data_IF_612433697133
#
_entry.id   IF_612433697133
#
_cell.length_a   1.000
_cell.length_b   1.000
_cell.length_c   1.000
_cell.angle_alpha   90.00
_cell.angle_beta   90.00
_cell.angle_gamma   90.00
#
_symmetry.space_group_name_H-M   'P 1'
#
loop_
_entity.id
_entity.type
_entity.pdbx_description
1 polymer ?
#
# COMPACT_ATOMS: atom_id res chain seq x y z
N UNK A 1 11.86 -5.88 8.54
CA UNK A 1 10.96 -5.73 9.85
C UNK A 1 10.21 -6.45 10.09
N UNK A 2 9.92 -7.10 11.58
CA UNK A 2 8.37 -7.89 12.03
C UNK A 2 7.63 -7.50 12.98
N UNK A 3 6.31 -7.66 12.68
CA UNK A 3 5.61 -6.96 13.54
C UNK A 3 4.09 -7.30 13.67
N UNK A 4 3.33 -7.67 14.94
CA UNK A 4 2.10 -8.21 14.90
C UNK A 4 0.81 -6.92 14.11
N UNK A 5 -0.15 -7.41 13.80
CA UNK A 5 -0.53 -6.32 13.09
C UNK A 5 -2.60 -7.36 13.41
N UNK A 6 -3.19 -6.46 14.29
CA UNK A 6 -4.19 -7.22 14.37
C UNK A 6 -4.04 -9.26 14.69
N UNK A 7 -4.70 -9.85 13.76
CA UNK A 7 -4.26 -11.43 14.23
C UNK A 7 -3.43 -11.57 12.84
N UNK A 8 -2.73 -11.20 12.33
CA UNK A 8 -1.26 -11.65 11.68
C UNK A 8 0.06 -10.75 12.18
N UNK A 9 0.48 -11.68 11.60
CA UNK A 9 2.22 -11.33 11.99
C UNK A 9 2.83 -10.61 10.64
N UNK A 10 3.17 -9.20 10.86
CA UNK A 10 3.56 -8.55 9.53
C UNK A 10 5.12 -8.70 9.43
N UNK A 11 5.76 -9.15 8.40
CA UNK A 11 7.27 -9.41 7.65
C UNK A 11 6.99 -7.90 6.82
N UNK A 12 8.12 -6.88 7.46
CA UNK A 12 8.21 -5.87 6.16
C UNK A 12 9.65 -6.11 5.78
N UNK A 13 9.78 -5.95 4.39
CA UNK A 13 11.30 -5.83 4.03
C UNK A 13 11.40 -4.42 3.15
N UNK A 14 12.35 -3.67 3.48
CA UNK A 14 12.45 -2.65 3.49
C UNK A 14 13.60 -2.63 1.86
N UNK A 15 12.94 -1.80 0.61
CA UNK A 15 13.45 -1.77 -0.27
C UNK A 15 14.56 -0.57 -1.25
N UNK A 16 16.18 -0.35 -0.60
CA UNK A 16 16.37 1.06 -1.09
C UNK A 16 16.03 1.22 -2.09
N UNK A 17 15.70 2.88 -1.98
CA UNK A 17 15.74 3.98 -3.07
C UNK A 17 16.10 4.49 -3.71
N UNK A 18 17.79 4.22 -3.31
CA UNK A 18 18.83 4.89 -4.39
C UNK A 18 19.35 4.14 -5.28
N UNK A 19 19.90 5.53 -6.76
CA UNK A 19 19.90 4.39 -7.81
C UNK A 19 20.88 3.05 -7.60
N UNK A 20 21.92 3.61 -6.69
CA UNK A 20 23.10 2.73 -6.27
C UNK A 20 22.98 1.12 -5.70
N UNK A 21 21.43 1.11 -6.04
CA UNK A 21 21.37 -0.15 -4.94
C UNK A 21 20.05 -1.23 -5.32
N UNK A 22 19.81 -1.16 -6.57
CA UNK A 22 18.92 -1.34 -7.72
C UNK A 22 18.75 -3.00 -7.57
N UNK A 23 19.96 -3.67 -7.58
CA UNK A 23 19.94 -5.07 -7.62
C UNK A 23 19.37 -5.91 -6.83
N UNK A 24 19.89 -5.54 -4.98
CA UNK A 24 19.61 -5.68 -3.75
C UNK A 24 17.89 -5.64 -3.64
N UNK A 25 17.39 -3.96 -4.13
CA UNK A 25 15.98 -4.09 -4.18
C UNK A 25 15.09 -5.38 -5.06
N UNK A 26 15.76 -5.66 -6.71
CA UNK A 26 14.54 -6.57 -7.42
C UNK A 26 14.73 -8.15 -6.73
N UNK A 27 16.24 -8.05 -6.14
CA UNK A 27 16.25 -9.49 -5.37
C UNK A 27 15.30 -9.79 -3.79
N UNK A 28 15.25 -8.68 -3.03
CA UNK A 28 14.30 -8.53 -2.01
C UNK A 28 12.81 -8.44 -2.67
N UNK A 29 12.60 -8.11 -3.55
CA UNK A 29 10.84 -8.62 -4.63
C UNK A 29 11.09 -9.75 -4.91
N UNK A 30 11.46 -10.78 -4.87
CA UNK A 30 11.52 -12.05 -5.03
C UNK A 30 10.87 -12.73 -3.74
N UNK A 31 11.71 -12.27 -2.17
CA UNK A 31 11.41 -12.71 -1.17
C UNK A 31 10.09 -12.59 -0.64
N UNK A 32 8.95 -11.35 -1.43
CA UNK A 32 7.90 -10.81 -0.75
C UNK A 32 6.47 -11.83 -1.14
N UNK A 33 5.57 -12.19 -1.44
CA UNK A 33 4.25 -12.09 -1.76
C UNK A 33 3.38 -11.02 -2.03
N UNK A 34 3.18 -10.01 -1.35
CA UNK A 34 2.57 -8.63 -1.85
C UNK A 34 3.99 -7.63 -1.80
N UNK A 35 3.58 -6.69 -2.12
CA UNK A 35 4.39 -4.94 -2.36
C UNK A 35 3.02 -4.16 -1.83
N UNK A 36 3.88 -3.04 -1.06
CA UNK A 36 2.99 -1.85 -1.08
C UNK A 36 3.96 -0.82 -1.77
N UNK A 37 2.85 -0.29 -2.81
CA UNK A 37 3.39 0.55 -3.90
C UNK A 37 3.43 2.30 -3.35
N UNK A 38 4.37 3.38 -2.77
CA UNK A 38 3.75 3.96 -1.86
C UNK A 38 4.27 5.05 -3.10
N UNK A 39 3.20 6.47 -3.73
CA UNK A 39 3.33 7.33 -4.29
C UNK A 39 3.46 8.56 -3.72
N UNK A 40 4.17 9.50 -4.25
CA UNK A 40 4.12 10.92 -4.01
C UNK A 40 3.16 11.47 -4.65
N UNK A 41 2.09 12.01 -4.19
CA UNK A 41 0.83 12.63 -5.04
C UNK A 41 1.16 13.96 -5.39
N UNK A 42 2.15 14.78 -4.65
CA UNK A 42 2.70 16.09 -5.85
C UNK A 42 2.71 15.84 -6.59
N UNK A 43 3.84 14.11 -7.15
CA UNK A 43 4.50 13.83 -7.97
C UNK A 43 3.76 13.11 -8.75
N UNK A 44 3.56 12.32 -8.47
CA UNK A 44 2.41 11.42 -9.37
C UNK A 44 3.80 10.30 -9.76
N UNK A 45 3.50 9.25 -11.36
CA UNK A 45 4.53 8.13 -10.88
C UNK A 45 5.67 8.28 -11.55
N UNK A 46 7.10 8.68 -11.27
CA UNK A 46 8.49 8.76 -10.67
C UNK A 46 8.73 7.21 -11.75
N UNK A 47 10.10 7.85 -12.09
CA UNK A 47 11.08 6.25 -12.94
C UNK A 47 10.99 4.75 -12.52
N UNK A 48 11.16 5.25 -11.29
CA UNK A 48 11.77 3.90 -10.30
C UNK A 48 10.47 3.24 -9.86
N UNK A 49 9.45 4.21 -10.06
CA UNK A 49 8.23 3.21 -9.88
C UNK A 49 7.69 2.68 -10.72
N UNK A 50 8.17 3.33 -12.08
CA UNK A 50 7.94 2.26 -13.41
C UNK A 50 8.82 1.12 -13.47
N UNK A 51 9.88 1.31 -12.80
CA UNK A 51 11.29 0.32 -13.20
C UNK A 51 10.90 -0.57 -11.87
N UNK A 52 10.26 -0.32 -10.98
CA UNK A 52 9.68 -1.28 -10.07
C UNK A 52 8.46 -2.39 -10.09
N UNK A 53 8.02 -1.46 -10.88
CA UNK A 53 6.49 -2.39 -11.05
C UNK A 53 7.31 -3.39 -12.38
N UNK A 54 7.89 -2.93 -13.49
CA UNK A 54 8.41 -3.98 -14.83
C UNK A 54 9.05 -5.55 -13.45
N UNK A 55 9.42 -5.31 -12.35
CA UNK A 55 10.08 -6.28 -11.66
C UNK A 55 8.79 -7.06 -11.03
N UNK A 56 8.00 -6.54 -10.30
CA UNK A 56 6.76 -6.96 -9.57
C UNK A 56 6.21 -7.85 -10.56
N UNK A 57 5.61 -7.65 -12.37
CA UNK A 57 5.23 -8.25 -12.99
C UNK A 57 5.46 -9.27 -13.30
N UNK A 58 7.10 -9.78 -13.04
CA UNK A 58 7.49 -11.03 -13.86
C UNK A 58 7.03 -12.28 -12.28
N UNK A 59 6.62 -11.79 -11.41
CA UNK A 59 5.77 -13.10 -10.76
C UNK A 59 4.27 -12.65 -10.62
N UNK A 60 3.52 -11.69 -11.07
CA UNK A 60 2.23 -11.38 -10.97
C UNK A 60 2.11 -10.89 -9.64
N UNK A 61 3.14 -10.51 -8.81
CA UNK A 61 2.61 -10.33 -6.86
C UNK A 61 1.90 -8.92 -6.79
N UNK A 62 1.13 -9.26 -6.01
CA UNK A 62 -0.28 -8.27 -5.76
C UNK A 62 0.41 -7.13 -5.00
N UNK A 63 -0.17 -5.98 -5.50
CA UNK A 63 0.28 -4.34 -5.11
C UNK A 63 -1.13 -4.35 -4.62
N UNK A 64 -0.63 -3.26 -3.40
CA UNK A 64 -1.60 -2.10 -2.53
C UNK A 64 -0.58 -0.90 -3.01
N UNK A 65 -1.25 0.19 -3.51
CA UNK A 65 -1.20 1.70 -3.61
C UNK A 65 -1.51 2.52 -2.60
N UNK A 66 -0.75 3.11 -1.91
CA UNK A 66 -0.65 4.29 -1.31
C UNK A 66 -0.38 5.61 -1.53
N UNK A 67 -1.19 6.44 -1.86
CA UNK A 67 -1.00 8.10 -2.26
C UNK A 67 -1.05 8.89 -0.84
N UNK A 68 0.68 9.11 -1.05
CA UNK A 68 1.29 10.04 0.27
C UNK A 68 0.87 10.94 0.31
N UNK A 69 1.45 12.04 1.35
CA UNK A 69 1.37 13.52 1.14
C UNK A 69 0.25 14.17 1.07
N UNK A 70 -1.21 13.90 1.19
CA UNK A 70 -2.05 14.78 1.51
C UNK A 70 -1.84 15.54 2.18
N UNK A 71 -1.19 15.91 3.32
CA UNK A 71 -0.67 17.25 4.21
C UNK A 71 -0.05 18.43 3.60
N UNK A 72 0.43 18.33 1.84
CA UNK A 72 0.79 19.06 1.10
C UNK A 72 -0.35 19.20 -0.36
N UNK A 73 0.01 20.88 -1.09
CA UNK A 73 -1.09 20.49 -2.26
C UNK A 73 -0.75 19.62 -3.30
N UNK A 74 -1.18 18.52 -4.13
CA UNK A 74 -1.10 17.27 -4.61
C UNK A 74 -2.07 17.87 -6.10
N UNK A 75 -1.52 16.64 -7.02
CA UNK A 75 -2.29 16.63 -7.95
C UNK A 75 -3.74 16.45 -7.72
N UNK A 76 -4.31 16.26 -9.26
CA UNK A 76 -6.13 15.49 -9.51
C UNK A 76 -5.60 14.55 -8.61
N UNK A 77 -6.57 13.91 -7.67
CA UNK A 77 -6.52 12.71 -7.11
C UNK A 77 -7.40 11.51 -8.76
N UNK A 78 -7.93 12.11 -9.42
CA UNK A 78 -8.29 11.16 -10.94
C UNK A 78 -7.05 11.11 -11.80
N UNK A 79 -6.45 12.03 -11.91
CA UNK A 79 -5.24 12.52 -13.02
C UNK A 79 -4.48 11.35 -12.28
N UNK A 80 -4.00 11.69 -11.09
CA UNK A 80 -3.17 10.22 -10.30
C UNK A 80 -3.31 8.55 -10.76
N UNK A 81 -4.90 8.40 -10.73
CA UNK A 81 -5.06 7.51 -10.85
C UNK A 81 -5.10 6.74 -12.52
N UNK A 82 -5.59 7.88 -13.34
CA UNK A 82 -5.30 7.41 -14.68
C UNK A 82 -3.88 7.41 -15.37
N UNK A 83 -2.68 8.04 -14.46
CA UNK A 83 -1.52 7.74 -14.76
C UNK A 83 -0.65 6.63 -13.99
N UNK A 84 -1.71 5.95 -12.99
CA UNK A 84 -1.06 4.86 -12.57
C UNK A 84 -1.33 3.66 -13.90
N UNK A 85 -2.71 3.63 -13.99
CA UNK A 85 -3.48 3.06 -15.31
C UNK A 85 -2.39 2.71 -16.33
N UNK A 86 -2.45 4.06 -17.01
CA UNK A 86 -1.82 3.82 -17.92
C UNK A 86 0.10 4.10 -18.27
N UNK A 87 0.64 4.04 -17.33
CA UNK A 87 1.74 3.96 -17.08
C UNK A 87 2.70 2.43 -16.48
N UNK A 88 1.95 2.19 -15.73
CA UNK A 88 2.00 1.24 -14.76
C UNK A 88 1.48 -0.20 -15.40
N UNK A 89 0.22 -0.01 -16.30
CA UNK A 89 -0.68 -0.88 -16.54
C UNK A 89 -1.19 -2.04 -16.16
N UNK A 90 -1.80 -1.31 -14.69
CA UNK A 90 -2.31 -2.09 -13.23
C UNK A 90 -4.22 -1.21 -13.14
N UNK A 91 -4.87 -1.92 -13.46
CA UNK A 91 -6.25 -0.75 -12.87
C UNK A 91 -6.08 -0.47 -11.64
N UNK A 92 -6.61 0.47 -11.60
CA UNK A 92 -7.08 1.13 -10.31
C UNK A 92 -8.70 0.77 -9.25
N UNK A 93 -7.95 0.76 -8.31
CA UNK A 93 -9.56 0.48 -7.47
C UNK A 93 -9.34 1.69 -6.58
N UNK A 94 -10.43 2.67 -6.02
CA UNK A 94 -10.46 3.72 -5.02
C UNK A 94 -11.12 2.64 -3.85
N UNK A 95 -10.17 2.41 -2.66
CA UNK A 95 -10.70 2.06 -1.44
C UNK A 95 -11.25 3.20 -0.55
N UNK A 96 -10.31 4.70 -0.37
CA UNK A 96 -10.37 5.24 0.04
C UNK A 96 -10.06 6.78 -0.70
N UNK A 97 -11.11 8.09 -0.19
CA UNK A 97 -10.95 9.25 -1.47
C UNK A 97 -10.76 10.44 -0.64
N UNK A 98 -9.60 10.91 -0.72
CA UNK A 98 -9.28 12.21 0.01
C UNK A 98 -9.98 13.49 -0.62
N UNK A 99 -10.36 13.87 0.95
CA UNK A 99 -11.48 14.96 0.90
C UNK A 99 -10.15 16.21 1.58
N UNK A 100 -10.13 17.28 0.44
CA UNK A 100 -9.84 18.07 -0.32
C UNK A 100 -8.15 17.66 -0.28
N UNK A 101 -6.94 18.91 0.02
CA UNK A 101 -5.48 18.73 0.14
C UNK A 101 -4.71 19.52 0.97
N UNK A 102 -3.53 19.35 1.12
CA UNK A 102 -2.45 20.76 2.04
C UNK A 102 -3.24 21.22 2.98
N UNK A 103 -3.86 22.63 2.80
CA UNK A 103 -4.20 23.02 4.22
C UNK A 103 -6.04 22.99 3.92
N UNK A 104 -6.45 22.33 3.09
CA UNK A 104 -7.63 22.44 3.31
C UNK A 104 -8.39 20.35 3.50
N UNK A 105 -7.13 19.67 3.54
CA UNK A 105 -6.84 18.03 4.01
C UNK A 105 -8.11 17.74 5.46
N UNK A 106 -9.37 17.49 4.84
CA UNK A 106 -9.95 17.14 6.56
C UNK A 106 -10.56 15.69 6.23
N UNK A 107 -9.40 14.89 5.53
CA UNK A 107 -9.58 13.79 6.02
C UNK A 107 -10.13 12.37 4.76
N UNK A 108 -10.57 11.39 4.75
CA UNK A 108 -10.76 10.49 3.39
C UNK A 108 -12.33 9.61 3.75
N UNK A 109 -13.00 9.72 2.78
CA UNK A 109 -14.01 9.12 2.35
C UNK A 109 -13.77 7.26 2.09
N UNK A 110 -14.28 6.45 2.81
CA UNK A 110 -14.02 4.87 2.76
C UNK A 110 -15.24 4.44 2.00
N UNK A 111 -15.22 4.33 0.41
CA UNK A 111 -15.85 4.07 -0.49
C UNK A 111 -16.86 2.65 0.17
N UNK A 112 -15.66 1.64 0.50
CA UNK A 112 -16.39 0.11 0.91
C UNK A 112 -17.12 0.39 2.36
N UNK A 113 -17.23 1.43 2.69
CA UNK A 113 -17.49 0.85 4.39
C UNK A 113 -18.46 2.33 4.52
N UNK A 114 -18.76 3.34 3.25
CA UNK A 114 -19.51 4.34 3.71
C UNK A 114 -19.63 5.04 4.93
N UNK A 115 -18.07 5.57 4.74
CA UNK A 115 -17.85 6.21 6.45
C UNK A 115 -16.47 6.84 5.97
N UNK A 116 -16.59 8.61 6.51
CA UNK A 116 -15.83 9.01 6.23
C UNK A 116 -14.67 9.26 7.66
N UNK A 117 -13.74 8.86 7.42
CA UNK A 117 -12.75 9.12 8.68
C UNK A 117 -11.71 11.31 8.75
N UNK A 118 -12.36 11.97 9.50
CA UNK A 118 -11.37 12.83 10.06
C UNK A 118 -9.91 12.65 10.20
N UNK A 119 -9.24 13.98 9.48
CA UNK A 119 -8.31 14.51 9.55
C UNK A 119 -8.00 15.40 10.86
N UNK A 120 -6.87 15.07 11.91
CA UNK A 120 -6.49 16.11 12.81
C UNK A 120 -5.52 16.21 12.09
N UNK A 121 -4.85 17.62 12.57
CA UNK A 121 -3.35 18.30 12.51
C UNK A 121 -2.93 18.14 13.51
N UNK A 122 -1.19 18.14 13.35
CA UNK A 122 -0.08 17.91 14.40
C UNK A 122 -0.24 16.54 15.35
N UNK A 123 -1.29 15.25 14.80
CA UNK A 123 -0.75 13.68 15.60
C UNK A 123 -0.21 12.77 15.21
N UNK A 124 1.01 13.42 14.42
CA UNK A 124 1.92 12.49 13.55
C UNK A 124 2.59 11.42 14.44
N UNK A 125 2.71 11.55 15.68
CA UNK A 125 3.54 11.07 16.59
C UNK A 125 2.44 9.52 17.41
N UNK A 126 1.44 10.00 17.40
CA UNK A 126 0.50 9.27 18.08
C UNK A 126 -0.82 8.49 16.94
N UNK A 127 -1.00 7.51 17.30
CA UNK A 127 -2.37 6.92 16.12
C UNK A 127 -3.49 8.13 16.98
N UNK A 128 -4.03 8.68 16.28
CA UNK A 128 -5.10 9.47 16.22
C UNK A 128 -6.57 9.08 16.66
N UNK A 129 -7.23 9.69 17.60
CA UNK A 129 -8.77 9.14 17.59
C UNK A 129 -9.67 9.68 16.98
N UNK A 130 -9.63 8.75 15.84
CA UNK A 130 -10.55 8.93 14.29
C UNK A 130 -11.95 9.15 14.98
N UNK A 131 -12.16 10.29 14.39
CA UNK A 131 -13.57 10.97 14.31
C UNK A 131 -14.26 10.18 12.81
N UNK A 132 -14.95 9.92 13.14
CA UNK A 132 -15.85 8.93 12.09
C UNK A 132 -17.28 8.89 11.63
N UNK A 133 -17.41 9.18 10.66
CA UNK A 133 -18.96 9.85 10.05
C UNK A 133 -19.32 9.05 9.23
N UNK A 134 -21.06 8.47 9.50
CA UNK A 134 -21.17 7.49 8.71
C UNK A 134 -22.13 7.81 7.51
N UNK A 135 -22.15 7.11 6.40
CA UNK A 135 -23.29 7.76 5.43
C UNK A 135 -22.67 9.27 4.33
N UNK A 136 -22.23 9.44 3.04
CA UNK A 136 -21.59 10.23 1.87
C UNK A 136 -23.02 11.37 2.48
N UNK A 137 -23.96 11.16 2.41
CA UNK A 137 -24.81 12.30 2.56
C UNK A 137 -25.93 12.57 3.73
N UNK A 138 -24.86 12.43 5.07
CA UNK A 138 -24.87 12.65 6.21
C UNK A 138 -24.72 14.09 6.54
N UNK A 139 -25.69 15.03 7.19
CA UNK A 139 -25.49 16.39 7.37
C UNK A 139 -24.44 16.30 8.49
N UNK A 140 -24.04 15.44 9.23
CA UNK A 140 -22.60 15.86 10.14
C UNK A 140 -21.21 16.08 9.82
N UNK A 141 -21.54 15.41 8.33
CA UNK A 141 -20.03 15.50 7.31
C UNK A 141 -20.17 17.43 7.06
N UNK A 142 -21.27 17.05 5.97
CA UNK A 142 -21.09 18.85 5.61
C UNK A 142 -21.35 19.79 6.87
N UNK A 143 -21.62 19.91 8.17
CA UNK A 143 -21.04 20.64 9.23
C UNK A 143 -19.24 20.51 9.86
N UNK A 144 -18.97 19.22 9.58
CA UNK A 144 -17.31 18.73 9.84
C UNK A 144 -16.66 19.77 8.77
N UNK A 145 -16.89 19.01 7.12
CA UNK A 145 -15.68 19.08 6.21
C UNK A 145 -16.36 20.90 5.43
N UNK A 146 -17.19 21.09 5.46
CA UNK A 146 -17.41 22.55 5.06
C UNK A 146 -18.82 21.99 3.90
N UNK A 147 -19.61 22.75 3.41
CA UNK A 147 -20.56 22.24 2.47
C UNK A 147 -19.72 22.27 1.23
N UNK A 148 -18.95 23.19 1.03
CA UNK A 148 -18.19 23.07 -0.39
C UNK A 148 -17.74 21.48 -0.59
N UNK A 149 -16.29 21.40 0.44
CA UNK A 149 -16.10 20.09 0.84
C UNK A 149 -16.84 19.26 0.50
N UNK A 150 -17.69 18.84 1.15
CA UNK A 150 -18.97 18.08 0.94
C UNK A 150 -19.88 17.89 -0.53
N UNK A 151 -19.99 18.79 -0.99
CA UNK A 151 -20.60 18.99 -2.24
C UNK A 151 -19.54 18.23 -3.46
N UNK A 152 -17.79 18.98 -3.54
CA UNK A 152 -17.08 18.53 -4.46
C UNK A 152 -16.76 17.07 -4.18
N UNK A 153 -16.83 16.77 -2.99
CA UNK A 153 -16.43 14.93 -2.53
C UNK A 153 -17.72 13.79 -3.02
N UNK A 154 -19.03 14.45 -3.41
CA UNK A 154 -20.26 13.82 -3.58
C UNK A 154 -19.57 13.94 -5.19
N UNK A 155 -19.55 14.84 -5.96
CA UNK A 155 -19.15 14.85 -7.06
C UNK A 155 -18.87 14.02 -7.79
N UNK A 156 -17.32 14.31 -7.19
CA UNK A 156 -16.12 13.21 -7.59
C UNK A 156 -16.90 12.38 -7.06
N UNK A 157 -16.88 11.35 -6.02
CA UNK A 157 -16.98 9.92 -5.88
C UNK A 157 -18.51 9.58 -6.87
N UNK A 158 -19.09 10.29 -7.61
CA UNK A 158 -20.09 9.62 -8.66
C UNK A 158 -19.30 9.81 -9.80
N UNK A 159 -18.25 10.10 -10.13
CA UNK A 159 -17.34 10.00 -11.24
C UNK A 159 -16.68 8.83 -10.76
N UNK A 160 -15.77 9.07 -9.67
CA UNK A 160 -15.21 8.01 -9.65
C UNK A 160 -15.90 5.99 -9.74
N UNK A 161 -17.05 6.34 -8.96
CA UNK A 161 -17.75 5.10 -9.13
C UNK A 161 -18.33 4.94 -10.86
N UNK A 162 -18.59 6.01 -11.38
CA UNK A 162 -19.00 5.51 -13.08
C UNK A 162 -17.69 4.99 -13.76
N UNK A 163 -16.64 5.69 -13.37
CA UNK A 163 -15.17 5.50 -14.08
C UNK A 163 -14.34 4.35 -13.94
N UNK A 164 -14.05 4.13 -12.34
CA UNK A 164 -12.92 3.52 -11.64
C UNK A 164 -13.87 2.13 -11.30
N UNK A 165 -12.32 1.12 -11.31
CA UNK A 165 -13.10 0.01 -10.96
C UNK A 165 -13.28 -0.39 -9.70
N UNK A 166 -14.39 -1.22 -9.45
CA UNK A 166 -14.88 -2.05 -7.82
C UNK A 166 -13.79 -2.82 -7.38
N UNK A 167 -13.53 -2.82 -6.05
CA UNK A 167 -12.61 -3.89 -5.61
C UNK A 167 -12.67 -5.36 -5.73
N UNK A 168 -12.13 -5.99 -6.92
CA UNK A 168 -11.89 -7.21 -7.00
C UNK A 168 -10.81 -7.85 -6.63
N UNK A 169 -10.77 -8.98 -5.30
CA UNK A 169 -9.77 -9.95 -4.80
C UNK A 169 -9.72 -10.34 -5.44
N UNK A 170 -9.83 -11.34 -6.47
CA UNK A 170 -8.74 -12.29 -7.83
C UNK A 170 -8.22 -11.26 -8.48
N UNK A 171 -8.70 -10.36 -9.04
CA UNK A 171 -7.53 -9.61 -10.13
C UNK A 171 -6.86 -8.85 -9.04
N UNK A 172 -6.92 -8.70 -7.87
CA UNK A 172 -5.84 -8.33 -7.09
C UNK A 172 -4.81 -9.21 -6.51
N UNK A 173 -5.15 -10.64 -6.80
CA UNK A 173 -4.29 -11.41 -6.13
C UNK A 173 -3.69 -11.99 -7.49
N UNK A 174 -4.16 -11.76 -8.70
CA UNK A 174 -3.42 -11.85 -10.22
C UNK A 174 -2.61 -10.61 -10.73
N UNK A 175 -2.53 -9.26 -9.83
CA UNK A 175 -1.93 -8.36 -9.94
C UNK A 175 -2.07 -7.44 -11.26
N UNK A 176 -3.84 -7.54 -11.69
CA UNK A 176 -4.31 -6.56 -12.28
C UNK A 176 -4.91 -5.77 -12.27
N UNK A 177 -5.36 -5.62 -10.62
CA UNK A 177 -5.96 -4.28 -9.75
C UNK A 177 -5.15 -4.22 -8.83
N UNK A 178 -4.98 -2.97 -8.35
CA UNK A 178 -4.68 -1.95 -6.94
C UNK A 178 -5.86 -1.69 -6.66
N UNK A 179 -5.61 -1.89 -5.13
CA UNK A 179 -6.82 -1.36 -3.76
C UNK A 179 -5.84 -0.08 -3.82
N UNK A 180 -6.44 1.65 -4.03
CA UNK A 180 -5.85 2.87 -3.47
C UNK A 180 -6.36 2.91 -2.73
N UNK A 181 -5.54 3.71 -1.82
CA UNK A 181 -5.58 4.40 -0.44
C UNK A 181 -4.64 5.76 -0.89
N UNK A 182 -5.46 6.49 0.28
CA UNK A 182 -5.04 7.86 -0.09
C UNK A 182 -4.81 8.24 1.80
N UNK A 183 -3.65 8.74 2.07
CA UNK A 183 -3.57 9.65 3.28
C UNK A 183 -2.17 10.15 3.49
N UNK A 184 -1.82 9.94 4.89
CA UNK A 184 -0.50 11.26 5.10
C UNK A 184 0.20 10.62 6.15
N UNK A 185 1.64 9.82 5.57
CA UNK A 185 2.43 8.66 6.56
C UNK A 185 2.86 9.68 7.69
N UNK A 186 3.39 11.00 7.22
CA UNK A 186 4.07 11.89 8.14
C UNK A 186 2.80 12.55 8.95
N UNK A 187 1.30 12.22 8.85
CA UNK A 187 0.39 12.90 9.78
C UNK A 187 -0.06 11.68 10.45
N UNK A 188 0.11 10.54 10.32
CA UNK A 188 -0.17 9.17 10.54
C UNK A 188 -1.64 9.18 10.14
N UNK A 189 -2.34 9.37 9.04
CA UNK A 189 -3.77 9.34 9.07
C UNK A 189 -3.40 8.25 7.93
N UNK A 190 -4.57 7.75 7.54
CA UNK A 190 -4.72 6.33 6.55
C UNK A 190 -3.68 5.06 6.34
N UNK A 191 -2.67 4.92 7.33
CA UNK A 191 -1.98 4.36 7.16
C UNK A 191 -2.73 2.77 7.80
N UNK A 192 -3.53 3.02 8.76
CA UNK A 192 -3.90 1.87 9.21
C UNK A 192 -5.55 1.08 8.39
N UNK A 193 -6.11 1.98 7.54
CA UNK A 193 -6.77 1.68 5.98
C UNK A 193 -6.15 0.28 5.29
N UNK A 194 -4.99 1.10 5.12
CA UNK A 194 -4.03 0.37 3.89
C UNK A 194 -3.25 -1.05 4.77
N UNK A 195 -3.35 -1.39 6.14
CA UNK A 195 -3.00 -2.02 7.04
C UNK A 195 -3.79 -2.92 7.17
N UNK A 196 -4.88 -3.13 7.09
CA UNK A 196 -6.13 -3.58 6.94
C UNK A 196 -6.61 -4.45 5.93
N UNK A 197 -6.72 -3.75 4.84
CA UNK A 197 -6.55 -4.05 3.52
C UNK A 197 -5.54 -5.31 3.37
N UNK A 198 -4.00 -4.90 3.48
CA UNK A 198 -3.39 -5.81 3.86
C UNK A 198 -3.37 -6.74 4.51
N UNK A 199 -3.89 -6.75 5.80
CA UNK A 199 -3.96 -8.25 6.31
C UNK A 199 -5.04 -9.06 5.91
N UNK A 200 -6.30 -8.26 5.31
CA UNK A 200 -7.32 -8.50 4.87
C UNK A 200 -7.08 -9.45 3.40
N UNK A 201 -6.45 -8.90 2.73
CA UNK A 201 -6.64 -9.47 1.32
C UNK A 201 -5.00 -9.78 0.93
N UNK A 202 -3.93 -9.12 1.10
CA UNK A 202 -2.48 -9.87 0.97
C UNK A 202 -2.68 -11.88 1.15
N UNK A 203 -2.07 -11.91 0.38
CA UNK A 203 -1.93 -13.82 0.08
C UNK A 203 -0.96 -14.14 1.88
N UNK A 204 -1.31 -15.10 2.23
CA UNK A 204 -0.53 -16.20 3.07
C UNK A 204 0.66 -16.73 2.39
N UNK A 205 2.03 -16.55 2.85
CA UNK A 205 3.00 -17.33 2.40
C UNK A 205 2.44 -18.35 1.76
N UNK A 206 3.05 -18.08 0.12
CA UNK A 206 2.70 -18.50 -1.22
C UNK A 206 3.77 -19.45 -1.71
N UNK A 207 3.61 -20.77 -2.35
CA UNK A 207 3.97 -21.92 -2.63
C UNK A 207 5.30 -21.16 -3.64
N UNK A 208 6.63 -21.92 -3.40
CA UNK A 208 7.98 -21.86 -4.87
C UNK A 208 8.25 -22.63 -5.21
N UNK A 209 8.27 -22.41 -6.39
CA UNK A 209 8.85 -23.35 -7.88
C UNK A 209 10.20 -23.50 -7.44
N UNK A 210 10.93 -24.56 -7.22
CA UNK A 210 12.28 -25.31 -7.90
C UNK A 210 12.19 -25.58 -8.66
N UNK A 211 13.67 -26.07 -9.43
CA UNK A 211 13.80 -27.34 -10.34
C UNK A 211 13.53 -28.68 -9.92
N UNK A 212 13.24 -29.02 -8.81
CA UNK A 212 12.26 -30.04 -8.60
C UNK A 212 11.01 -30.55 -8.45
N UNK A 213 10.55 -29.57 -7.88
CA UNK A 213 9.00 -29.71 -7.47
C UNK A 213 8.41 -28.47 -7.00
N UNK A 214 7.41 -28.25 -6.88
CA UNK A 214 6.89 -26.84 -6.16
C UNK A 214 7.06 -27.34 -4.68
N UNK A 215 6.83 -26.31 -3.77
CA UNK A 215 7.47 -26.32 -2.32
C UNK A 215 5.70 -24.88 -1.59
N UNK A 216 5.36 -26.13 -0.79
CA UNK A 216 4.30 -25.21 -0.37
C UNK A 216 4.87 -24.78 1.27
N UNK A 217 3.87 -23.62 1.77
CA UNK A 217 4.48 -23.44 2.79
C UNK A 217 3.68 -24.16 4.02
N UNK A 218 2.63 -25.20 3.72
CA UNK A 218 2.31 -25.90 4.73
C UNK A 218 2.99 -27.17 4.83
N UNK A 219 4.15 -27.50 4.18
CA UNK A 219 5.12 -28.45 4.41
C UNK A 219 5.80 -28.16 5.77
N UNK A 220 5.68 -29.62 6.80
CA UNK A 220 6.44 -29.82 8.05
C UNK A 220 8.22 -29.39 7.93
N UNK A 221 8.69 -29.38 6.87
CA UNK A 221 10.41 -29.59 6.82
C UNK A 221 10.72 -27.97 6.10
N UNK A 222 11.57 -27.51 7.25
CA UNK A 222 12.37 -26.34 7.10
C UNK A 222 12.45 -26.41 5.75
N UNK A 223 12.42 -25.23 4.91
CA UNK A 223 12.72 -24.47 3.81
C UNK A 223 12.73 -23.66 3.67
N UNK A 224 13.99 -23.14 2.34
CA UNK A 224 13.95 -21.63 2.43
C UNK A 224 15.26 -21.16 1.67
N UNK A 225 15.30 -19.89 0.54
CA UNK A 225 16.43 -19.74 -0.10
C UNK A 225 17.24 -18.28 0.17
N UNK A 226 17.87 -18.49 0.26
CA UNK A 226 19.23 -16.70 0.54
C UNK A 226 19.03 -15.72 -0.81
N UNK A 227 18.02 -14.38 -0.10
CA UNK A 227 17.61 -13.70 -1.14
C UNK A 227 18.84 -12.18 -1.43
N UNK A 228 19.93 -12.42 0.03
CA UNK A 228 20.25 -11.26 -0.33
C UNK A 228 21.25 -11.77 0.93
N UNK A 229 22.69 -10.70 0.85
CA UNK A 229 23.96 -10.90 1.75
C UNK A 229 23.63 -9.57 2.11
N UNK A 230 24.35 -8.96 3.06
CA UNK A 230 24.44 -7.16 3.88
C UNK A 230 25.56 -7.84 4.35
N UNK A 231 26.69 -6.70 4.06
CA UNK A 231 27.84 -6.85 4.59
C UNK A 231 27.94 -6.19 5.87
N UNK A 232 28.72 -6.80 6.94
CA UNK A 232 28.43 -6.26 8.28
C UNK A 232 29.18 -4.68 7.83
N UNK A 233 28.66 -3.64 8.67
CA UNK A 233 29.46 -2.34 8.62
C UNK A 233 30.64 -2.44 9.92
N UNK A 234 29.98 -3.32 11.02
CA UNK A 234 30.77 -2.93 12.53
C UNK A 234 32.64 -3.51 11.80
N UNK A 235 33.18 -2.57 12.17
CA UNK A 235 35.01 -3.01 12.09
C UNK A 235 35.63 -4.14 13.04
N UNK A 236 34.98 -4.58 14.08
CA UNK A 236 35.02 -5.62 14.91
C UNK A 236 34.54 -7.05 14.37
N UNK A 237 33.46 -6.61 13.79
CA UNK A 237 32.68 -7.95 13.32
C UNK A 237 32.50 -8.12 11.74
N UNK A 238 33.14 -9.19 11.01
CA UNK A 238 33.38 -9.11 9.76
C UNK A 238 32.33 -9.95 8.81
N UNK A 239 31.15 -10.61 10.00
CA UNK A 239 30.84 -11.82 9.65
C UNK A 239 29.53 -11.07 8.58
N UNK A 240 29.34 -11.51 7.22
CA UNK A 240 27.94 -10.80 6.40
C UNK A 240 26.66 -11.98 6.72
N UNK A 241 25.84 -11.26 7.16
CA UNK A 241 24.46 -11.44 7.30
C UNK A 241 23.70 -11.81 6.10
N UNK A 242 23.18 -13.12 6.03
CA UNK A 242 22.55 -13.78 5.21
C UNK A 242 20.89 -13.54 5.22
N UNK A 243 20.37 -13.26 4.39
CA UNK A 243 18.68 -12.41 4.42
C UNK A 243 18.42 -13.96 3.71
N UNK A 244 17.36 -14.61 4.72
CA UNK A 244 16.70 -16.20 3.57
C UNK A 244 15.05 -15.65 4.06
N UNK A 245 14.38 -16.22 3.15
CA UNK A 245 12.70 -16.64 3.39
C UNK A 245 12.83 -18.03 3.30
N UNK A 246 11.82 -17.94 3.63
CA UNK A 246 11.70 -19.43 4.44
C UNK A 246 10.79 -19.86 6.07
N UNK A 247 10.25 -21.22 5.12
CA UNK A 247 9.06 -21.14 6.60
C UNK A 247 8.90 -22.69 7.55
N UNK A 248 8.47 -22.82 7.97
CA UNK A 248 8.01 -24.34 8.72
C UNK A 248 6.50 -23.81 9.44
N UNK A 249 6.03 -25.07 9.35
CA UNK A 249 4.53 -24.54 9.68
C UNK A 249 4.59 -24.44 11.17
N UNK A 250 4.51 -23.27 11.84
CA UNK A 250 3.99 -22.75 13.18
C UNK A 250 2.54 -23.50 13.79
N UNK A 251 2.23 -24.38 14.58
CA UNK A 251 1.01 -24.94 15.18
C UNK A 251 0.59 -24.10 16.10
#
# INVERSE_FOLDING_TARGET
>A
MQFPYADCLVNLLDTPGHEDFSEDTYRTLTAVDCCLMVIDSSKGVEDRTRKLMEVTRLRDTPILTFMNKLDRDIRDPMELMDEVETELKIACSPVTWPIGCGKLFKGVYHILRDETYLYQTGQGHTIQNSRVIKGLDNPELDEAIGDDLAVQLRDELELVLGASHEFDHEAFLAGELTPVFFGTALGNFGVNHMLDGLVKWAPAPMPRQTDMREVTAAEETFTGFVFKIQANMDPKHRDPCCFFTGGVRHV
#
